data_IF_757537744971
#
_entry.id   IF_757537744971
#
_cell.length_a   1.000
_cell.length_b   1.000
_cell.length_c   1.000
_cell.angle_alpha   90.00
_cell.angle_beta   90.00
_cell.angle_gamma   90.00
#
_symmetry.space_group_name_H-M   'P 1'
#
loop_
_entity.id
_entity.type
_entity.pdbx_description
1 polymer ?
#
# COMPACT_ATOMS: atom_id res chain seq x y z
N UNK A 1 9.56 22.37 19.08
CA UNK A 1 9.78 20.90 19.07
C UNK A 1 9.43 20.48 17.42
N UNK A 2 11.46 19.96 17.68
CA UNK A 2 11.64 19.25 16.17
C UNK A 2 10.75 17.81 16.28
N UNK A 3 10.57 17.77 17.55
CA UNK A 3 10.40 15.98 17.54
C UNK A 3 8.82 15.51 16.91
N UNK A 4 7.96 16.37 16.42
CA UNK A 4 6.59 16.03 16.18
C UNK A 4 6.78 15.21 15.07
N UNK A 5 7.41 16.21 14.40
CA UNK A 5 7.27 15.61 12.49
C UNK A 5 8.86 14.73 12.76
N UNK A 6 10.14 14.50 13.47
CA UNK A 6 10.38 13.31 13.40
C UNK A 6 9.80 12.23 14.17
N UNK A 7 8.82 11.95 14.53
CA UNK A 7 7.75 10.76 14.90
C UNK A 7 7.44 10.73 14.08
N UNK A 8 6.56 11.60 13.06
CA UNK A 8 5.45 11.45 11.95
C UNK A 8 6.35 10.96 11.50
N UNK A 9 7.15 11.16 10.41
CA UNK A 9 8.17 10.28 9.98
C UNK A 9 8.92 8.97 10.15
N UNK A 10 9.11 9.03 11.63
CA UNK A 10 9.18 7.24 11.71
C UNK A 10 7.71 6.23 11.40
N UNK A 11 6.47 7.20 11.66
CA UNK A 11 5.63 6.00 11.81
C UNK A 11 5.18 5.86 10.77
N UNK A 12 5.54 6.85 9.16
CA UNK A 12 5.48 6.36 7.79
C UNK A 12 6.02 4.97 7.15
N UNK A 13 4.68 4.66 6.87
CA UNK A 13 5.27 3.33 6.34
C UNK A 13 4.42 3.36 4.52
N UNK A 14 5.44 2.61 4.11
CA UNK A 14 4.47 2.46 2.49
C UNK A 14 4.69 0.80 2.17
N UNK A 15 3.09 1.21 1.79
CA UNK A 15 3.31 -0.44 0.99
C UNK A 15 3.01 -0.35 -0.61
N UNK A 16 3.13 -1.52 -1.16
CA UNK A 16 2.86 -1.59 -2.14
C UNK A 16 2.60 -3.16 -3.03
N UNK A 17 1.37 -2.93 -3.73
CA UNK A 17 0.90 -3.94 -4.23
C UNK A 17 1.90 -4.27 -5.30
N UNK A 18 1.69 -5.71 -5.78
CA UNK A 18 2.54 -6.38 -6.87
C UNK A 18 2.50 -6.19 -8.81
N UNK A 19 1.40 -4.57 -8.71
CA UNK A 19 1.51 -4.13 -10.21
C UNK A 19 2.42 -3.81 -10.71
N UNK A 20 3.21 -2.71 -9.74
CA UNK A 20 3.98 -2.16 -10.09
C UNK A 20 5.55 -1.98 -9.00
N UNK A 21 5.99 -3.20 -8.93
CA UNK A 21 7.04 -3.17 -7.65
C UNK A 21 8.28 -1.74 -8.14
N UNK A 22 8.36 -1.23 -9.28
CA UNK A 22 9.89 -0.33 -9.76
C UNK A 22 8.89 0.76 -9.25
N UNK A 23 7.65 1.21 -9.34
CA UNK A 23 7.20 2.61 -9.15
C UNK A 23 7.40 3.23 -7.62
N UNK A 24 7.26 1.68 -6.60
CA UNK A 24 6.78 1.96 -5.27
C UNK A 24 8.17 1.99 -4.63
N UNK A 25 8.89 1.32 -5.54
CA UNK A 25 10.62 1.66 -5.04
C UNK A 25 11.51 2.69 -4.74
N UNK A 26 10.73 3.64 -6.23
CA UNK A 26 11.06 5.16 -6.60
C UNK A 26 10.44 5.87 -5.78
N UNK A 27 9.12 6.06 -5.45
CA UNK A 27 8.61 6.35 -4.43
C UNK A 27 9.59 6.34 -3.18
N UNK A 28 9.78 5.32 -2.78
CA UNK A 28 10.30 4.73 -1.29
C UNK A 28 11.73 5.69 -1.25
N UNK A 29 12.20 5.80 -2.70
CA UNK A 29 13.87 6.44 -2.66
C UNK A 29 13.56 7.95 -2.15
N UNK A 30 12.26 8.38 -2.46
CA UNK A 30 11.84 9.83 -3.01
C UNK A 30 11.45 9.78 -1.41
N UNK A 31 10.98 9.42 -0.86
CA UNK A 31 10.69 9.90 0.82
C UNK A 31 11.23 9.40 1.76
N UNK A 32 12.63 8.70 1.38
CA UNK A 32 13.50 8.05 1.63
C UNK A 32 13.34 7.43 3.40
N UNK A 33 12.44 6.25 2.98
CA UNK A 33 11.97 5.35 3.39
C UNK A 33 12.26 3.53 2.41
N UNK A 34 11.59 3.10 2.93
CA UNK A 34 12.00 1.30 2.30
C UNK A 34 10.66 1.09 2.31
N UNK A 35 10.06 0.04 1.38
CA UNK A 35 8.71 -0.42 0.89
C UNK A 35 8.66 -1.59 2.20
N UNK A 36 7.83 -1.48 2.96
CA UNK A 36 7.73 -2.45 4.09
C UNK A 36 7.79 -3.96 3.28
N UNK A 37 8.40 -4.84 3.95
CA UNK A 37 8.34 -6.30 3.13
C UNK A 37 6.58 -6.73 3.81
N UNK A 38 6.29 -7.11 2.83
CA UNK A 38 4.82 -8.02 3.06
C UNK A 38 5.04 -9.97 2.02
N UNK A 39 4.16 -10.38 2.73
CA UNK A 39 3.91 -11.52 1.75
C UNK A 39 2.68 -11.61 1.12
N UNK A 40 2.33 -11.34 -0.03
CA UNK A 40 0.96 -11.31 -0.63
C UNK A 40 0.81 -12.83 -1.92
N UNK A 41 0.10 -13.38 -1.52
CA UNK A 41 -0.91 -14.63 -2.37
C UNK A 41 -1.74 -14.76 -2.79
N UNK A 42 -2.43 -15.05 -4.32
CA UNK A 42 -3.26 -15.81 -4.86
C UNK A 42 -3.58 -17.20 -4.42
N UNK A 43 -4.55 -18.03 -4.11
CA UNK A 43 -4.95 -19.04 -3.67
C UNK A 43 -5.15 -19.68 -5.12
N UNK A 44 -5.37 -21.00 -5.45
CA UNK A 44 -6.02 -21.21 -6.74
C UNK A 44 -7.48 -20.85 -6.79
N UNK A 45 -8.13 -20.48 -5.70
CA UNK A 45 -9.75 -20.47 -5.72
C UNK A 45 -9.93 -19.09 -6.00
N UNK A 46 -9.12 -18.13 -6.02
CA UNK A 46 -8.73 -16.28 -6.70
C UNK A 46 -8.69 -15.70 -5.20
N UNK A 47 -8.91 -16.30 -3.85
CA UNK A 47 -8.20 -15.76 -2.69
C UNK A 47 -7.14 -14.92 -2.90
N UNK A 48 -6.87 -13.57 -2.43
CA UNK A 48 -5.60 -13.36 -1.93
C UNK A 48 -5.65 -12.83 -0.53
N UNK A 49 -4.11 -13.03 -0.02
CA UNK A 49 -3.90 -13.23 1.15
C UNK A 49 -2.79 -12.16 1.50
N UNK A 50 -2.79 -11.17 2.24
CA UNK A 50 -1.58 -10.33 2.39
C UNK A 50 -1.16 -10.75 4.02
N UNK A 51 -0.04 -10.54 4.33
CA UNK A 51 0.68 -10.68 5.20
C UNK A 51 1.55 -9.34 5.26
N UNK A 52 1.50 -8.65 6.30
CA UNK A 52 3.09 -7.48 6.84
C UNK A 52 4.10 -8.21 7.33
N UNK A 53 5.14 -8.19 7.55
CA UNK A 53 6.78 -8.82 7.97
C UNK A 53 6.81 -7.50 9.42
N UNK A 54 6.36 -6.46 9.22
CA UNK A 54 6.42 -5.26 11.03
C UNK A 54 4.97 -5.12 11.40
N UNK A 55 5.36 -4.92 12.28
CA UNK A 55 4.31 -4.23 12.99
C UNK A 55 3.96 -3.31 12.30
N UNK A 56 2.40 -3.25 12.19
CA UNK A 56 1.86 -1.74 11.34
C UNK A 56 1.15 -1.14 12.53
N UNK A 57 0.97 -1.26 13.75
CA UNK A 57 0.36 -0.63 14.63
C UNK A 57 0.27 0.95 15.28
N UNK A 58 -0.35 1.44 14.99
CA UNK A 58 -0.03 3.51 15.07
C UNK A 58 0.47 3.69 13.91
N UNK A 59 0.90 3.14 12.68
CA UNK A 59 1.46 3.76 11.53
C UNK A 59 0.71 4.30 10.55
N UNK A 60 1.36 5.57 9.82
CA UNK A 60 0.54 6.59 9.02
C UNK A 60 0.66 5.19 7.38
N UNK A 61 0.28 4.92 7.37
CA UNK A 61 0.41 3.82 6.00
C UNK A 61 -0.45 4.29 4.78
N UNK A 62 0.55 4.12 3.41
CA UNK A 62 0.53 4.62 2.27
C UNK A 62 0.76 3.32 1.39
N UNK A 63 -0.47 3.38 0.83
CA UNK A 63 -1.28 1.86 -0.06
C UNK A 63 -0.49 2.57 -1.39
N UNK A 64 0.29 1.68 -1.89
CA UNK A 64 0.57 1.95 -3.50
C UNK A 64 0.20 1.25 -4.34
N UNK A 65 -0.75 1.41 -5.29
CA UNK A 65 -1.05 0.12 -6.18
C UNK A 65 -1.32 0.92 -7.33
N UNK A 66 -0.52 1.23 -8.94
CA UNK A 66 -1.21 1.32 -10.21
C UNK A 66 -2.15 -0.07 -10.38
N UNK A 67 -3.09 0.11 -11.46
CA UNK A 67 -4.02 -0.70 -12.16
C UNK A 67 -4.29 -0.75 -13.46
N UNK A 68 -2.93 -1.30 -13.84
CA UNK A 68 -3.22 -2.08 -15.00
C UNK A 68 -4.21 -3.25 -15.31
N UNK A 69 -4.71 -3.72 -16.83
CA UNK A 69 -5.25 -4.62 -16.90
C UNK A 69 -4.56 -5.71 -16.24
N UNK A 70 -5.13 -6.61 -15.95
CA UNK A 70 -6.65 -7.09 -15.65
C UNK A 70 -6.46 -5.79 -14.12
N UNK A 71 -7.42 -4.32 -13.94
CA UNK A 71 -7.80 -3.60 -13.13
C UNK A 71 -8.45 -4.03 -12.05
N UNK A 72 -9.52 -5.13 -12.04
CA UNK A 72 -10.46 -5.80 -10.96
C UNK A 72 -9.25 -6.16 -9.97
N UNK A 73 -8.71 -6.95 -10.56
CA UNK A 73 -7.53 -8.47 -9.33
C UNK A 73 -6.43 -7.17 -8.58
N UNK A 74 -6.11 -5.86 -9.30
CA UNK A 74 -4.77 -4.98 -8.98
C UNK A 74 -5.95 -4.52 -7.42
N UNK A 75 -7.08 -3.67 -8.27
CA UNK A 75 -7.75 -3.20 -7.02
C UNK A 75 -8.40 -3.84 -5.64
N UNK A 76 -8.71 -4.92 -6.42
CA UNK A 76 -8.68 -5.67 -5.15
C UNK A 76 -7.89 -6.53 -4.24
N UNK A 77 -6.17 -6.46 -4.86
CA UNK A 77 -5.37 -6.86 -3.73
C UNK A 77 -5.15 -5.08 -2.60
N UNK A 78 -5.19 -4.13 -3.45
CA UNK A 78 -5.35 -2.36 -2.84
C UNK A 78 -6.01 -2.56 -1.35
N UNK A 79 -7.61 -3.27 -1.85
CA UNK A 79 -8.67 -3.64 -0.68
C UNK A 79 -8.59 -4.06 0.40
N UNK A 80 -7.94 -5.38 -0.16
CA UNK A 80 -7.21 -6.19 0.88
C UNK A 80 -6.18 -5.74 2.40
N UNK A 81 -5.16 -5.07 1.25
CA UNK A 81 -4.25 -4.56 2.15
C UNK A 81 -4.56 -3.46 2.93
N UNK A 82 -5.79 -2.66 2.61
CA UNK A 82 -6.29 -1.86 3.58
C UNK A 82 -7.02 -2.05 4.23
N UNK A 83 -7.64 -3.59 4.50
CA UNK A 83 -7.67 -4.27 5.33
C UNK A 83 -7.35 -4.78 5.86
N UNK A 84 -6.09 -5.14 5.91
CA UNK A 84 -4.91 -5.77 6.52
C UNK A 84 -5.04 -5.10 7.92
N UNK A 85 -4.16 -3.62 7.07
CA UNK A 85 -4.10 -2.46 7.50
C UNK A 85 -4.81 -2.24 9.13
N UNK A 86 -5.65 -2.44 8.49
CA UNK A 86 -6.86 -1.59 9.78
C UNK A 86 -7.22 -3.00 10.86
N UNK A 87 -6.96 -4.20 10.23
CA UNK A 87 -7.15 -5.29 11.65
C UNK A 87 -5.85 -5.11 12.29
N UNK A 88 -4.71 -4.56 11.28
CA UNK A 88 -3.27 -4.24 12.78
C UNK A 88 -3.16 -3.08 13.39
N UNK A 89 -4.37 -2.23 13.32
CA UNK A 89 -4.28 -1.08 13.64
C UNK A 89 -3.86 0.20 13.61
N UNK A 90 -3.51 0.22 11.94
CA UNK A 90 -2.83 1.31 11.63
C UNK A 90 -3.86 2.70 12.01
N UNK A 91 -2.85 3.79 12.36
CA UNK A 91 -3.64 4.84 12.74
C UNK A 91 -4.23 5.64 11.33
N UNK A 92 -3.78 6.20 10.82
CA UNK A 92 -4.24 6.42 9.46
C UNK A 92 -3.78 5.46 7.84
N UNK A 93 -4.79 5.14 7.19
CA UNK A 93 -4.13 4.60 5.58
C UNK A 93 -4.53 5.36 4.76
N UNK A 94 -3.79 5.76 3.53
CA UNK A 94 -3.81 6.46 2.35
C UNK A 94 -3.79 5.44 1.24
N UNK A 95 -4.82 5.20 -0.03
CA UNK A 95 -4.81 4.67 -0.94
C UNK A 95 -3.96 5.45 -1.68
N UNK A 96 -3.04 5.23 -2.77
CA UNK A 96 -2.27 6.10 -3.60
C UNK A 96 -2.77 5.33 -4.66
N UNK A 97 -3.10 6.17 -5.73
CA UNK A 97 -3.45 5.02 -6.89
C UNK A 97 -2.73 6.68 -7.97
N UNK A 98 -1.56 5.80 -8.79
CA UNK A 98 -1.10 7.25 -9.47
C UNK A 98 -2.08 7.06 -10.81
N UNK A 99 -2.28 6.05 -11.03
CA UNK A 99 -3.55 5.81 -12.05
C UNK A 99 -4.95 5.45 -12.22
N UNK A 100 -5.99 6.61 -11.81
CA UNK A 100 -6.94 6.03 -11.34
C UNK A 100 -7.56 5.10 -12.22
N UNK A 101 -7.82 3.94 -11.84
CA UNK A 101 -8.74 2.83 -13.22
C UNK A 101 -9.41 3.04 -14.22
N UNK A 102 -10.78 3.95 -13.57
CA UNK A 102 -12.08 4.01 -13.84
C UNK A 102 -11.48 5.52 -14.68
N UNK A 103 -11.00 6.36 -14.60
CA UNK A 103 -10.57 7.90 -14.95
C UNK A 103 -11.41 7.97 -16.38
N UNK A 104 -10.86 7.26 -17.33
CA UNK A 104 -11.18 7.54 -18.31
C UNK A 104 -13.09 7.02 -18.68
N UNK A 105 -13.73 6.31 -18.02
CA UNK A 105 -14.58 6.06 -18.30
C UNK A 105 -15.63 6.56 -18.27
N UNK A 106 -15.11 8.00 -17.67
CA UNK A 106 -16.24 9.40 -18.21
C UNK A 106 -16.66 9.98 -19.39
N UNK A 107 -15.86 9.74 -20.20
CA UNK A 107 -15.39 9.88 -21.68
C UNK A 107 -16.88 9.27 -23.02
#
# INVERSE_FOLDING_TARGET
MSHDWTDNRKNLMLFSGRAHPELAEQVAKELDVHVTAQTAREFANGEIFVRFHESVRGCDAFVLQSAPDPVNNWLMEQLIMIDALKRGSAKRITAVMPFYPYARQDK
#
